data_IF_238716377381
#
_entry.id   IF_238716377381
#
_cell.length_a   1.000
_cell.length_b   1.000
_cell.length_c   1.000
_cell.angle_alpha   90.00
_cell.angle_beta   90.00
_cell.angle_gamma   90.00
#
_symmetry.space_group_name_H-M   'P 1'
#
loop_
_entity.id
_entity.type
_entity.pdbx_description
1 polymer ?
#
# COMPACT_ATOMS: atom_id res chain seq x y z
N UNK A 1 8.19 -10.54 -4.15
CA UNK A 1 6.48 -10.20 -4.49
C UNK A 1 6.28 -8.50 -3.81
N UNK A 2 5.62 -7.55 -4.44
CA UNK A 2 5.12 -6.75 -3.63
C UNK A 2 3.98 -6.44 -4.36
N UNK A 3 2.66 -6.41 -3.34
CA UNK A 3 1.29 -6.65 -3.70
C UNK A 3 0.84 -5.35 -3.49
N UNK A 4 0.09 -4.71 -4.69
CA UNK A 4 -0.71 -3.56 -5.03
C UNK A 4 -2.79 -4.04 -4.29
N UNK A 5 -3.04 -3.33 -3.04
CA UNK A 5 -4.25 -3.87 -2.45
C UNK A 5 -5.01 -2.92 -3.00
N UNK A 6 -5.92 -3.42 -3.40
CA UNK A 6 -7.45 -2.25 -3.58
C UNK A 6 -8.13 -2.63 -2.71
N UNK A 7 -8.96 -1.49 -2.06
CA UNK A 7 -10.53 -1.52 -1.62
C UNK A 7 -11.58 -1.74 -2.27
N UNK A 8 -11.72 -1.58 -3.40
CA UNK A 8 -12.53 -1.74 -4.18
C UNK A 8 -12.34 -2.35 -5.57
N UNK A 9 -13.21 -2.48 -6.42
CA UNK A 9 -13.43 -3.17 -7.79
C UNK A 9 -13.34 -2.36 -9.04
N UNK A 10 -13.28 -1.04 -8.74
CA UNK A 10 -13.29 0.37 -9.60
C UNK A 10 -12.44 0.01 -10.77
N UNK A 11 -13.10 0.41 -12.25
CA UNK A 11 -12.31 0.05 -13.51
C UNK A 11 -11.13 1.35 -13.23
N UNK A 12 -9.54 1.06 -13.51
CA UNK A 12 -9.04 1.70 -13.60
C UNK A 12 -8.91 2.71 -14.51
N UNK A 13 -8.45 4.22 -14.15
CA UNK A 13 -8.36 4.91 -15.23
C UNK A 13 -6.66 4.77 -16.24
N UNK A 14 -6.52 5.22 -17.01
CA UNK A 14 -5.13 5.26 -17.67
C UNK A 14 -4.41 6.40 -17.00
N UNK A 15 -3.05 5.42 -16.96
CA UNK A 15 -2.44 5.98 -16.06
C UNK A 15 -2.54 5.97 -14.60
N UNK A 16 -3.24 4.48 -13.75
CA UNK A 16 -3.39 4.18 -12.56
C UNK A 16 -2.37 4.63 -11.62
N UNK A 17 -2.58 5.29 -10.70
CA UNK A 17 -1.24 5.83 -9.46
C UNK A 17 -0.95 4.58 -9.28
N UNK A 18 -1.79 3.32 -8.70
CA UNK A 18 -1.31 2.40 -7.87
C UNK A 18 -1.10 1.03 -8.71
N UNK A 19 -1.35 1.18 -10.19
CA UNK A 19 -0.89 0.31 -11.06
C UNK A 19 -0.09 0.42 -12.07
N UNK A 20 0.41 1.76 -12.11
CA UNK A 20 1.36 2.09 -13.12
C UNK A 20 2.85 3.06 -12.88
N UNK A 21 1.88 4.11 -12.20
CA UNK A 21 3.01 5.12 -11.62
C UNK A 21 3.89 4.67 -10.66
N UNK A 22 2.98 4.12 -9.46
CA UNK A 22 4.03 3.63 -7.95
C UNK A 22 5.06 2.67 -8.13
N UNK A 23 4.68 1.26 -9.15
CA UNK A 23 5.50 0.31 -9.96
C UNK A 23 6.65 0.89 -10.54
N UNK A 24 6.57 2.25 -11.18
CA UNK A 24 7.40 2.74 -11.65
C UNK A 24 8.61 3.19 -10.49
N UNK A 25 7.87 4.10 -10.44
CA UNK A 25 9.05 4.66 -8.84
C UNK A 25 9.50 4.09 -7.99
N UNK A 26 9.01 2.67 -7.38
CA UNK A 26 9.61 2.15 -6.68
C UNK A 26 10.45 1.29 -7.57
N UNK A 27 10.63 0.87 -8.60
CA UNK A 27 11.57 0.17 -9.60
C UNK A 27 12.73 0.97 -9.16
N UNK A 28 12.44 2.47 -10.11
CA UNK A 28 13.51 3.06 -10.04
C UNK A 28 14.27 3.78 -9.15
N UNK A 29 13.36 4.06 -7.99
CA UNK A 29 14.02 4.28 -6.42
C UNK A 29 15.23 3.27 -6.01
N UNK A 30 14.38 1.71 -6.02
CA UNK A 30 15.36 1.04 -5.83
C UNK A 30 16.37 0.36 -6.26
N UNK A 31 15.98 0.41 -7.54
CA UNK A 31 17.02 -0.33 -8.66
C UNK A 31 16.43 -1.91 -8.72
N UNK A 32 15.41 -2.40 -7.98
CA UNK A 32 15.63 -3.89 -7.53
C UNK A 32 14.12 -4.42 -8.96
N UNK A 33 14.44 -5.56 -9.89
CA UNK A 33 13.23 -6.30 -10.41
C UNK A 33 12.34 -6.64 -9.56
N UNK A 34 11.23 -5.71 -9.25
CA UNK A 34 10.30 -6.42 -8.50
C UNK A 34 9.06 -6.73 -8.82
N UNK A 35 8.49 -7.97 -8.50
CA UNK A 35 7.48 -8.53 -9.11
C UNK A 35 6.13 -7.88 -8.41
N UNK A 36 4.86 -7.69 -9.29
CA UNK A 36 4.04 -6.79 -9.03
C UNK A 36 3.08 -7.32 -8.89
N UNK A 37 1.89 -7.88 -8.35
CA UNK A 37 0.61 -8.25 -7.92
C UNK A 37 -1.05 -7.44 -7.68
N UNK A 38 -1.73 -7.23 -8.41
CA UNK A 38 -2.81 -6.63 -7.90
C UNK A 38 -3.73 -7.27 -7.52
N UNK A 39 -4.51 -6.85 -6.42
CA UNK A 39 -5.43 -7.60 -5.87
C UNK A 39 -6.82 -6.13 -5.97
N UNK A 40 -7.60 -6.37 -6.21
CA UNK A 40 -9.10 -5.58 -6.18
C UNK A 40 -10.18 -6.25 -5.46
N UNK A 41 -10.42 -5.48 -4.27
CA UNK A 41 -11.86 -6.44 -3.71
C UNK A 41 -12.46 -5.71 -2.37
N UNK A 42 -13.40 -5.78 -1.97
CA UNK A 42 -13.57 -5.42 -0.26
C UNK A 42 -13.52 -6.21 0.29
N UNK A 43 -12.63 -7.41 0.01
CA UNK A 43 -12.28 -8.77 1.21
C UNK A 43 -10.46 -8.48 1.68
N UNK A 44 -10.43 -8.96 2.35
CA UNK A 44 -8.86 -9.01 2.32
C UNK A 44 -8.53 -10.38 1.73
N UNK A 45 -7.55 -10.23 0.59
CA UNK A 45 -6.95 -11.86 -0.04
C UNK A 45 -6.78 -12.28 1.06
N UNK A 46 -7.27 -14.24 0.14
CA UNK A 46 -6.54 -15.03 0.93
C UNK A 46 -5.08 -15.61 1.14
N UNK A 47 -4.99 -16.08 1.97
CA UNK A 47 -3.50 -16.20 2.42
C UNK A 47 -2.53 -16.58 1.09
N UNK A 48 -2.63 -17.80 0.50
CA UNK A 48 -1.99 -18.06 -0.70
C UNK A 48 -1.81 -17.11 -1.88
N UNK A 49 -3.05 -16.07 -1.92
CA UNK A 49 -2.76 -14.92 -2.86
C UNK A 49 -1.58 -13.88 -2.54
N UNK A 50 -1.26 -13.66 -0.82
CA UNK A 50 -0.27 -13.38 -0.32
C UNK A 50 1.25 -13.60 -0.21
N UNK A 51 1.02 -15.00 -0.68
CA UNK A 51 2.55 -16.03 -0.56
C UNK A 51 3.70 -15.36 -0.99
N UNK A 52 4.58 -15.20 -0.41
CA UNK A 52 6.02 -14.66 -0.98
C UNK A 52 5.64 -13.41 -0.84
N UNK A 53 4.55 -12.69 -0.84
CA UNK A 53 4.66 -11.06 -0.14
C UNK A 53 5.77 -10.33 0.50
N UNK A 54 6.39 -9.60 0.29
CA UNK A 54 7.01 -8.69 0.67
C UNK A 54 6.46 -7.47 1.57
N UNK A 55 5.39 -6.90 1.06
CA UNK A 55 5.01 -5.29 0.73
C UNK A 55 3.88 -5.82 0.63
N UNK A 56 2.78 -4.50 1.15
CA UNK A 56 1.67 -4.52 0.35
C UNK A 56 1.60 -3.24 0.41
N UNK A 57 0.95 -2.49 -0.60
CA UNK A 57 0.89 -0.93 -0.77
C UNK A 57 -0.83 -0.67 -1.19
N UNK A 58 -1.56 -0.34 -0.28
CA UNK A 58 -2.76 -0.18 -0.21
C UNK A 58 -3.21 0.88 -0.48
N UNK A 59 -4.32 1.08 -1.39
CA UNK A 59 -4.67 2.44 -1.85
C UNK A 59 -5.14 3.22 -0.99
N UNK A 60 -6.20 4.22 -1.01
CA UNK A 60 -6.35 5.25 0.08
C UNK A 60 -7.55 4.80 0.57
N UNK A 61 -8.43 3.66 0.33
CA UNK A 61 -10.02 3.63 0.65
C UNK A 61 -10.52 4.27 0.68
N UNK A 62 -11.14 5.09 -0.43
CA UNK A 62 -11.86 5.67 -0.35
C UNK A 62 -13.60 5.57 0.02
N UNK A 63 -13.33 4.32 -0.52
CA UNK A 63 -14.96 3.73 -0.12
C UNK A 63 -15.02 2.50 1.43
N UNK A 64 -13.80 2.46 1.98
CA UNK A 64 -13.69 1.69 3.19
C UNK A 64 -14.22 2.62 4.02
N UNK A 65 -15.02 1.72 5.36
CA UNK A 65 -15.16 2.70 6.59
C UNK A 65 -13.51 1.75 7.41
N UNK A 66 -13.43 2.85 8.32
CA UNK A 66 -12.35 2.64 9.52
C UNK A 66 -11.93 1.48 9.85
N UNK A 67 -13.28 0.53 10.35
CA UNK A 67 -13.51 -1.27 9.99
C UNK A 67 -12.90 -1.94 9.75
N UNK A 68 -13.16 -1.53 7.90
CA UNK A 68 -12.66 -2.90 7.14
C UNK A 68 -11.19 -2.43 6.95
N UNK A 69 -10.90 -0.54 6.83
CA UNK A 69 -9.10 -0.92 6.59
C UNK A 69 -8.22 -1.32 7.80
N UNK A 70 -8.94 -0.76 9.45
CA UNK A 70 -8.37 -1.33 10.50
C UNK A 70 -8.13 -3.02 10.31
N UNK A 71 -9.09 -3.84 9.78
CA UNK A 71 -9.23 -5.50 10.08
C UNK A 71 -7.78 -5.72 8.68
N UNK A 72 -7.87 -4.80 7.86
CA UNK A 72 -6.29 -5.54 6.80
C UNK A 72 -5.28 -4.87 7.53
N UNK A 73 -5.01 -3.90 8.17
CA UNK A 73 -3.80 -3.53 8.70
C UNK A 73 -3.46 -4.68 9.88
N UNK A 74 -4.68 -5.38 11.04
CA UNK A 74 -4.33 -6.13 11.66
C UNK A 74 -4.11 -7.58 11.01
N UNK A 75 -4.21 -7.97 9.58
CA UNK A 75 -4.59 -9.24 9.43
C UNK A 75 -3.16 -8.75 8.53
N UNK A 76 -2.29 -7.89 8.09
CA UNK A 76 -0.70 -7.83 7.31
C UNK A 76 0.01 -8.01 8.40
N UNK A 77 -0.27 -7.32 9.54
CA UNK A 77 0.53 -7.53 11.06
C UNK A 77 0.82 -9.02 11.64
N UNK A 78 -0.49 -9.80 11.46
CA UNK A 78 -0.48 -11.29 11.65
C UNK A 78 0.20 -12.08 11.00
N UNK A 79 0.03 -12.03 9.65
CA UNK A 79 1.22 -12.32 8.79
C UNK A 79 2.09 -11.84 8.44
N UNK A 80 2.79 -11.07 8.99
CA UNK A 80 4.14 -10.67 9.15
C UNK A 80 4.69 -9.72 7.80
N UNK A 81 3.79 -9.55 7.59
CA UNK A 81 3.44 -8.97 5.96
C UNK A 81 3.56 -7.08 6.46
N UNK A 82 5.05 -6.31 6.00
CA UNK A 82 4.65 -5.06 5.54
C UNK A 82 3.76 -4.32 5.48
N UNK A 83 2.56 -3.61 5.54
CA UNK A 83 1.80 -3.04 4.85
C UNK A 83 2.10 -1.44 4.91
N UNK A 84 1.50 -0.30 4.13
CA UNK A 84 1.71 0.63 3.76
C UNK A 84 0.51 1.55 2.98
N UNK A 85 0.32 2.71 2.56
CA UNK A 85 -0.47 3.34 1.21
C UNK A 85 -0.12 3.93 0.73
N UNK A 86 -0.60 4.39 -0.86
CA UNK A 86 -0.16 5.15 -1.77
C UNK A 86 0.13 6.65 -1.15
N UNK A 87 -0.50 7.09 -0.10
CA UNK A 87 -0.26 8.24 0.47
C UNK A 87 1.28 8.98 1.08
N UNK A 88 1.75 7.80 1.82
CA UNK A 88 2.71 7.39 2.38
C UNK A 88 3.94 6.90 1.47
N UNK A 89 3.81 5.92 0.32
CA UNK A 89 4.61 5.45 -0.37
C UNK A 89 5.16 6.48 -1.36
N UNK A 90 4.07 7.43 -1.81
CA UNK A 90 4.33 8.65 -2.65
C UNK A 90 5.47 9.51 -2.04
N UNK A 91 4.70 10.11 -0.98
CA UNK A 91 5.71 11.03 -0.12
C UNK A 91 6.85 10.78 0.53
N UNK A 92 6.98 9.35 0.24
CA UNK A 92 8.34 8.97 0.83
C UNK A 92 9.42 8.88 -0.47
N UNK A 93 8.61 7.96 -1.82
CA UNK A 93 9.42 8.41 -2.82
C UNK A 93 9.81 9.89 -3.38
N UNK A 94 9.08 10.80 -3.13
CA UNK A 94 9.34 12.14 -3.61
C UNK A 94 9.87 13.30 -2.08
N UNK A 95 10.11 12.19 -0.91
CA UNK A 95 11.47 13.29 -0.32
C UNK A 95 10.69 13.82 0.95
N UNK A 96 9.44 14.06 0.71
CA UNK A 96 8.47 14.85 1.45
C UNK A 96 7.71 14.06 2.79
N UNK A 97 7.96 12.71 2.66
CA UNK A 97 6.96 11.84 4.24
C UNK A 97 7.45 12.44 5.33
N UNK A 98 8.54 12.89 5.60
CA UNK A 98 8.90 13.80 7.06
C UNK A 98 8.10 14.85 7.33
N UNK A 99 8.47 15.91 6.91
CA UNK A 99 7.63 16.63 6.28
C UNK A 99 6.18 16.77 6.87
N UNK A 100 5.57 16.01 5.79
CA UNK A 100 4.18 15.73 5.73
C UNK A 100 3.56 14.82 7.21
N UNK A 101 4.51 13.91 7.47
CA UNK A 101 3.72 13.67 9.03
C UNK A 101 4.05 13.90 10.16
N UNK A 102 4.92 15.59 9.97
CA UNK A 102 5.96 16.45 11.25
C UNK A 102 4.31 16.29 12.25
N UNK A 103 3.37 17.25 11.87
CA UNK A 103 2.10 17.59 12.39
C UNK A 103 1.23 16.42 12.87
N UNK A 104 1.52 15.17 12.32
CA UNK A 104 0.75 14.18 13.16
C UNK A 104 1.72 13.48 14.54
N UNK A 105 3.28 13.81 14.52
CA UNK A 105 4.20 13.71 15.43
C UNK A 105 4.26 14.48 16.68
N UNK A 106 3.02 14.57 17.07
CA UNK A 106 2.81 15.03 18.56
C UNK A 106 2.62 13.71 19.64
N UNK A 107 3.34 13.75 20.31
CA UNK A 107 4.04 12.45 21.09
C UNK A 107 4.24 10.77 20.59
N UNK A 108 4.89 10.83 19.94
CA UNK A 108 5.51 9.27 20.45
C UNK A 108 7.04 9.16 20.13
N UNK A 109 7.02 9.09 21.62
CA UNK A 109 8.70 8.55 21.90
C UNK A 109 9.48 7.15 20.91
N UNK A 110 10.38 7.66 20.45
CA UNK A 110 10.91 6.50 19.39
C UNK A 110 12.09 5.72 20.52
#
# INVERSE_FOLDING_TARGET
KVVIMEGCTHRPLTEDIGRVKIPRWLVNHTGAKIEFKVIAGKEFPDVEELEGAKLIIHCGACVLNRSAMMRRVRMSKRLGIPMTNYGVTISYLHGVLDRAIRVFKKEVEV
#
